data_IF_994545728432
#
_entry.id   IF_994545728432
#
_cell.length_a   1.000
_cell.length_b   1.000
_cell.length_c   1.000
_cell.angle_alpha   90.00
_cell.angle_beta   90.00
_cell.angle_gamma   90.00
#
_symmetry.space_group_name_H-M   'P 1'
#
loop_
_entity.id
_entity.type
_entity.pdbx_description
1 polymer ?
#
# COMPACT_ATOMS: atom_id res chain seq x y z
N UNK A 1 13.51 20.11 -13.43
CA UNK A 1 14.58 18.46 -13.65
C UNK A 1 13.33 17.64 -13.50
N UNK A 2 12.64 17.41 -12.44
CA UNK A 2 11.59 16.24 -12.81
C UNK A 2 10.19 16.42 -13.43
N UNK A 3 9.86 18.00 -14.71
CA UNK A 3 8.81 17.98 -15.17
C UNK A 3 9.47 17.49 -16.49
N UNK A 4 10.56 17.69 -16.81
CA UNK A 4 11.75 17.30 -18.23
C UNK A 4 11.51 15.70 -18.39
N UNK A 5 11.99 14.97 -16.73
CA UNK A 5 12.21 13.46 -17.26
C UNK A 5 10.88 13.12 -17.18
N UNK A 6 9.83 13.51 -16.55
CA UNK A 6 8.19 13.53 -17.23
C UNK A 6 7.79 13.15 -18.44
N UNK A 7 7.87 14.24 -19.19
CA UNK A 7 7.96 14.56 -20.48
C UNK A 7 8.38 13.73 -21.21
N UNK A 8 9.89 13.18 -21.17
CA UNK A 8 10.62 12.37 -21.93
C UNK A 8 10.05 10.86 -22.05
N UNK A 9 9.72 10.56 -20.45
CA UNK A 9 9.10 9.17 -20.29
C UNK A 9 8.19 9.27 -21.04
N UNK A 10 6.61 10.01 -20.72
CA UNK A 10 5.58 9.60 -21.41
C UNK A 10 5.83 10.10 -23.21
N UNK A 11 6.81 10.49 -24.04
CA UNK A 11 7.05 10.78 -25.09
C UNK A 11 8.08 9.39 -25.63
N UNK A 12 8.19 8.80 -24.78
CA UNK A 12 9.32 7.38 -25.33
C UNK A 12 7.99 6.13 -24.81
N UNK A 13 6.90 6.34 -24.74
CA UNK A 13 5.87 5.33 -24.17
C UNK A 13 6.32 4.40 -23.03
N UNK A 14 7.45 5.57 -22.24
CA UNK A 14 8.09 4.29 -21.14
C UNK A 14 7.46 5.06 -19.87
N UNK A 15 6.30 5.87 -19.88
CA UNK A 15 5.60 6.35 -18.62
C UNK A 15 4.15 6.14 -18.93
N UNK A 16 3.42 5.89 -17.68
CA UNK A 16 4.25 5.65 -16.40
C UNK A 16 5.17 4.51 -16.51
N UNK A 17 6.45 4.61 -15.67
CA UNK A 17 7.49 3.92 -15.69
C UNK A 17 6.84 2.35 -15.16
N UNK A 18 6.63 1.27 -15.86
CA UNK A 18 6.04 -0.05 -14.92
C UNK A 18 6.64 -0.12 -14.17
N UNK A 19 5.92 0.13 -13.09
CA UNK A 19 6.20 -0.33 -11.25
C UNK A 19 7.86 -1.51 -11.24
N UNK A 20 7.53 -2.30 -12.24
CA UNK A 20 9.08 -2.86 -12.34
C UNK A 20 9.90 -2.66 -12.54
N UNK A 21 10.32 -1.35 -13.49
CA UNK A 21 11.53 -1.19 -14.01
C UNK A 21 11.87 0.02 -12.92
N UNK A 22 11.21 0.47 -12.53
CA UNK A 22 11.24 1.75 -10.95
C UNK A 22 12.07 0.62 -9.82
N UNK A 23 11.25 -0.44 -10.14
CA UNK A 23 11.73 -1.43 -8.62
C UNK A 23 12.97 -2.37 -9.04
N UNK A 24 13.14 -2.52 -10.29
CA UNK A 24 14.29 -3.26 -10.64
C UNK A 24 15.71 -2.24 -10.39
N UNK A 25 15.62 -1.11 -10.91
CA UNK A 25 16.63 0.17 -10.44
C UNK A 25 16.92 0.56 -9.09
N UNK A 26 16.14 0.05 -8.36
CA UNK A 26 15.98 0.72 -6.76
C UNK A 26 16.46 -1.02 -5.99
N UNK A 27 15.94 -2.18 -6.58
CA UNK A 27 17.06 -3.42 -6.42
C UNK A 27 18.16 -3.52 -7.07
N UNK A 28 18.70 -2.59 -8.46
CA UNK A 28 20.16 -2.89 -8.44
C UNK A 28 20.93 -1.32 -7.82
N UNK A 29 20.18 -0.47 -6.77
CA UNK A 29 20.98 0.55 -6.36
C UNK A 29 21.17 0.13 -4.99
N UNK A 30 20.17 -1.19 -3.74
CA UNK A 30 20.20 -0.93 -2.84
C UNK A 30 21.00 -2.43 -2.12
N UNK A 31 21.86 -2.59 -1.49
CA UNK A 31 22.52 -3.70 -1.36
C UNK A 31 20.94 -5.03 -0.73
N UNK A 32 21.67 -6.17 -1.76
CA UNK A 32 20.60 -7.34 -1.70
C UNK A 32 20.09 -7.73 -0.48
N UNK A 33 21.00 -7.82 0.77
CA UNK A 33 20.52 -8.24 1.95
C UNK A 33 19.72 -7.05 2.84
N UNK A 34 19.90 -5.61 1.76
CA UNK A 34 18.30 -4.88 2.62
C UNK A 34 17.11 -4.32 2.25
N UNK A 35 17.54 -5.11 0.51
CA UNK A 35 15.85 -5.26 0.18
C UNK A 35 15.37 -6.69 0.01
N UNK A 36 16.12 -7.47 -0.14
CA UNK A 36 15.82 -9.05 -0.28
C UNK A 36 15.55 -9.60 1.31
N UNK A 37 16.01 -9.96 2.47
CA UNK A 37 15.44 -9.94 4.02
C UNK A 37 14.69 -9.25 4.30
N UNK A 38 14.44 -8.26 3.99
CA UNK A 38 13.15 -7.19 4.39
C UNK A 38 12.01 -7.57 3.92
N UNK A 39 10.69 -7.78 4.78
CA UNK A 39 9.52 -7.73 4.16
C UNK A 39 8.87 -6.74 3.11
N UNK A 40 8.14 -7.50 2.76
CA UNK A 40 7.15 -6.62 1.38
C UNK A 40 6.81 -4.97 2.23
N UNK A 41 7.17 -4.92 3.41
CA UNK A 41 6.59 -3.54 4.19
C UNK A 41 7.67 -2.89 4.32
N UNK A 42 8.64 -3.29 3.26
CA UNK A 42 9.76 -2.31 3.56
C UNK A 42 9.73 -1.57 1.74
N UNK A 43 9.07 -2.59 1.36
CA UNK A 43 9.09 -1.81 -0.47
C UNK A 43 7.85 -1.00 -0.41
N UNK A 44 6.49 -1.16 0.65
CA UNK A 44 5.67 -0.24 1.02
C UNK A 44 6.25 1.55 1.63
N UNK A 45 7.93 1.31 1.97
CA UNK A 45 8.36 2.54 2.47
C UNK A 45 8.92 2.93 1.70
N UNK A 46 9.85 2.41 1.07
CA UNK A 46 10.54 2.74 -0.24
C UNK A 46 9.77 3.26 -1.34
N UNK A 47 8.41 2.55 -1.87
CA UNK A 47 7.45 3.25 -2.86
C UNK A 47 7.18 4.19 -2.24
N UNK A 48 6.82 4.65 -1.19
CA UNK A 48 6.23 5.80 -0.19
C UNK A 48 7.12 6.74 -0.85
N UNK A 49 8.30 6.33 -0.37
CA UNK A 49 9.57 7.82 -0.77
C UNK A 49 9.87 7.99 -2.17
N UNK A 50 9.65 7.45 -2.93
CA UNK A 50 9.39 7.11 -3.87
C UNK A 50 8.35 7.89 -4.80
N UNK A 51 7.12 8.19 -4.21
CA UNK A 51 6.28 8.42 -4.39
C UNK A 51 6.27 10.31 -3.82
N UNK A 52 6.78 10.09 -2.79
CA UNK A 52 7.13 11.76 -2.48
C UNK A 52 7.60 12.52 -3.05
N UNK A 53 9.08 11.80 -4.35
CA UNK A 53 9.85 12.67 -4.83
C UNK A 53 9.03 12.92 -6.26
N UNK A 54 8.43 11.72 -6.46
CA UNK A 54 7.59 11.59 -8.25
C UNK A 54 6.49 12.35 -8.41
N UNK A 55 5.42 12.41 -7.15
CA UNK A 55 4.05 12.39 -7.23
C UNK A 55 3.36 11.56 -7.77
N UNK A 56 3.41 10.41 -8.49
CA UNK A 56 3.43 9.89 -9.39
C UNK A 56 1.98 9.29 -9.27
N UNK A 57 0.71 9.58 -9.92
CA UNK A 57 -0.89 9.04 -9.72
C UNK A 57 -0.63 7.45 -9.65
N UNK A 58 0.01 7.02 -10.85
CA UNK A 58 0.28 5.40 -10.66
C UNK A 58 0.93 4.61 -9.06
N UNK A 59 1.74 5.17 -9.18
CA UNK A 59 2.25 4.58 -7.38
C UNK A 59 1.53 5.26 -6.22
N UNK A 60 0.71 6.20 -6.30
CA UNK A 60 -0.07 6.84 -5.00
C UNK A 60 -1.41 5.32 -5.02
N UNK A 61 -2.19 5.36 -6.53
CA UNK A 61 -2.95 4.26 -6.31
C UNK A 61 -2.37 2.43 -5.82
N UNK A 62 -1.19 2.49 -6.78
CA UNK A 62 -0.68 1.02 -6.11
C UNK A 62 -0.18 1.27 -4.77
N UNK A 63 0.38 2.31 -3.74
CA UNK A 63 0.51 2.24 -2.80
C UNK A 63 -0.21 2.35 -1.78
N UNK A 64 -2.01 2.75 -2.11
CA UNK A 64 -2.95 3.03 -1.56
C UNK A 64 -3.65 1.41 -1.70
N UNK A 65 -3.93 0.66 -2.48
CA UNK A 65 -3.87 -0.94 -2.53
C UNK A 65 -2.67 -1.96 -1.87
N UNK A 66 -1.71 -1.69 -2.02
CA UNK A 66 -0.62 -2.18 -1.01
C UNK A 66 -0.68 -2.19 0.09
N UNK A 67 -1.15 -1.25 0.82
CA UNK A 67 -1.33 -0.87 1.94
C UNK A 67 -2.30 -1.24 2.87
N UNK A 68 -3.16 -1.39 1.85
CA UNK A 68 -4.36 -1.96 2.15
C UNK A 68 -4.55 -3.24 2.52
N UNK A 69 -3.71 -4.23 1.40
CA UNK A 69 -3.49 -5.72 1.56
C UNK A 69 -2.13 -5.42 2.70
N UNK A 70 -1.80 -4.98 2.81
CA UNK A 70 -0.33 -5.02 4.06
C UNK A 70 -1.41 -5.12 5.20
N UNK A 71 -2.24 -3.70 5.70
CA UNK A 71 -2.85 -3.79 7.02
C UNK A 71 -3.69 -4.80 7.26
N UNK A 72 -4.53 -5.59 5.73
CA UNK A 72 -5.45 -6.62 6.29
C UNK A 72 -4.84 -8.22 6.58
N UNK A 73 -3.44 -8.25 6.14
CA UNK A 73 -2.73 -9.35 6.12
C UNK A 73 -1.92 -9.39 7.53
N UNK A 74 -1.77 -8.06 7.90
CA UNK A 74 -1.08 -7.57 9.59
C UNK A 74 -2.02 -7.86 11.02
N UNK A 75 -3.33 -7.65 10.53
CA UNK A 75 -4.15 -8.20 10.98
C UNK A 75 -4.96 -9.50 11.13
N UNK A 76 -5.05 -9.62 10.37
CA UNK A 76 -5.17 -11.34 10.24
C UNK A 76 -3.86 -12.20 10.84
N UNK A 77 -3.21 -11.76 10.78
CA UNK A 77 -1.31 -12.54 11.98
C UNK A 77 -1.94 -12.31 13.16
N UNK A 78 -2.23 -10.82 13.28
CA UNK A 78 -2.06 -10.78 14.90
C UNK A 78 -3.29 -11.37 15.79
N UNK A 79 -4.62 -11.33 14.58
CA UNK A 79 -6.06 -11.83 15.28
C UNK A 79 -5.15 -13.84 15.13
N UNK A 80 -4.73 -14.35 14.02
CA UNK A 80 -4.44 -15.78 14.56
C UNK A 80 -3.78 -16.00 15.92
N UNK A 81 -2.84 -14.99 16.14
CA UNK A 81 -1.92 -15.09 17.03
C UNK A 81 -2.65 -15.26 18.52
N UNK A 82 -4.23 -14.51 18.56
CA UNK A 82 -4.62 -14.62 19.44
C UNK A 82 -5.47 -15.51 19.74
N UNK A 83 -6.23 -15.71 18.95
CA UNK A 83 -7.07 -17.12 18.75
C UNK A 83 -6.37 -18.50 18.63
N UNK A 84 -5.27 -18.79 18.27
CA UNK A 84 -4.49 -19.86 17.93
C UNK A 84 -4.04 -20.11 19.56
N UNK A 85 -2.97 -19.06 19.75
CA UNK A 85 -1.90 -19.14 20.99
C UNK A 85 -2.10 -18.82 22.08
N UNK A 86 -3.21 -17.33 22.24
CA UNK A 86 -3.91 -16.43 23.42
C UNK A 86 -2.85 -15.40 23.31
N UNK A 87 -1.67 -15.07 22.67
CA UNK A 87 -0.92 -14.08 22.47
C UNK A 87 -1.33 -12.88 22.16
N UNK A 88 -1.36 -11.57 23.24
CA UNK A 88 -1.81 -10.70 22.26
C UNK A 88 -0.66 -9.67 22.07
N UNK A 89 -0.45 -9.53 20.47
CA UNK A 89 0.17 -8.38 19.69
C UNK A 89 1.71 -9.34 20.04
N UNK A 90 1.94 -10.77 20.59
CA UNK A 90 3.47 -10.88 20.60
C UNK A 90 4.15 -10.67 19.17
N UNK A 91 3.52 -11.06 17.91
CA UNK A 91 3.57 -10.81 16.51
C UNK A 91 4.46 -9.27 16.29
N UNK A 92 3.70 -8.14 17.48
CA UNK A 92 4.00 -7.39 16.61
C UNK A 92 5.50 -7.21 17.38
N UNK A 93 5.33 -7.59 18.56
CA UNK A 93 6.67 -7.20 19.01
C UNK A 93 7.97 -8.10 18.57
N UNK A 94 7.42 -9.26 17.84
CA UNK A 94 8.91 -9.91 17.40
C UNK A 94 9.29 -9.15 15.88
N UNK A 95 8.70 -8.68 15.24
CA UNK A 95 8.42 -8.07 13.97
C UNK A 95 9.39 -6.59 14.15
N UNK A 96 9.73 -5.92 15.39
CA UNK A 96 10.34 -5.11 15.98
C UNK A 96 12.22 -4.80 15.72
N UNK A 97 12.59 -3.59 15.55
CA UNK A 97 14.31 -3.85 14.82
C UNK A 97 14.43 -4.31 16.34
N UNK A 98 15.36 -5.43 16.00
CA UNK A 98 16.29 -6.12 17.13
C UNK A 98 16.54 -4.83 18.53
N UNK A 99 16.87 -4.00 18.04
CA UNK A 99 17.16 -2.63 19.41
C UNK A 99 15.71 -2.77 20.07
N UNK A 100 14.45 -3.03 19.98
CA UNK A 100 13.10 -2.85 20.14
C UNK A 100 13.03 -3.64 20.75
N UNK A 101 13.22 -4.65 20.01
CA UNK A 101 12.76 -6.59 20.18
C UNK A 101 13.37 -7.23 21.79
N UNK A 102 14.94 -7.06 21.65
CA UNK A 102 15.44 -7.22 22.44
C UNK A 102 15.23 -6.56 24.26
N UNK A 103 14.13 -5.61 24.18
CA UNK A 103 13.48 -4.93 25.33
C UNK A 103 12.34 -5.43 25.81
N UNK A 104 11.70 -5.89 24.81
CA UNK A 104 9.95 -6.59 24.57
C UNK A 104 10.21 -7.64 25.14
N UNK A 105 11.05 -8.12 24.49
CA UNK A 105 11.03 -10.04 23.76
C UNK A 105 12.73 -10.73 24.24
N UNK A 106 12.94 -11.57 25.48
CA UNK A 106 13.73 -12.25 25.80
C UNK A 106 13.39 -13.44 25.94
N UNK A 107 14.23 -14.47 25.35
CA UNK A 107 13.95 -15.81 25.29
C UNK A 107 13.02 -16.38 24.79
N UNK A 108 12.15 -15.77 23.71
CA UNK A 108 10.90 -15.99 23.09
C UNK A 108 9.64 -15.65 24.13
N UNK A 109 9.87 -14.70 25.23
CA UNK A 109 8.68 -14.59 25.92
C UNK A 109 8.67 -12.99 26.27
N UNK A 110 7.34 -12.57 26.07
CA UNK A 110 6.96 -11.21 26.00
C UNK A 110 7.18 -10.38 27.51
N UNK A 111 8.02 -9.50 27.64
CA UNK A 111 8.41 -9.18 28.84
C UNK A 111 7.36 -7.59 29.46
N UNK A 112 6.45 -7.88 30.28
CA UNK A 112 5.48 -7.17 30.63
C UNK A 112 5.44 -5.80 32.33
N UNK A 113 6.91 -6.38 32.85
CA UNK A 113 6.88 -6.42 34.14
C UNK A 113 7.98 -5.22 33.88
N UNK A 114 8.63 -4.71 33.66
CA UNK A 114 9.38 -3.33 33.53
C UNK A 114 8.67 -2.22 32.79
N UNK A 115 8.68 -0.67 33.25
CA UNK A 115 8.63 0.23 32.67
C UNK A 115 9.05 0.68 31.19
N UNK A 116 10.04 -0.02 30.86
CA UNK A 116 11.30 0.08 29.61
C UNK A 116 10.59 -0.60 28.28
N UNK A 117 10.04 -2.26 28.82
CA UNK A 117 9.43 -2.82 28.42
C UNK A 117 8.31 -2.20 27.62
N UNK A 118 7.64 -1.90 28.43
CA UNK A 118 5.77 -1.01 28.83
C UNK A 118 5.94 -0.07 27.63
N UNK A 119 7.03 0.96 27.73
CA UNK A 119 7.22 1.86 26.63
C UNK A 119 7.70 1.42 25.22
N UNK A 120 8.60 1.03 25.27
CA UNK A 120 8.76 0.22 24.54
C UNK A 120 7.78 -0.20 22.96
N UNK A 121 6.77 -1.09 24.41
CA UNK A 121 5.51 -1.58 23.50
C UNK A 121 4.66 -0.56 23.13
N UNK A 122 4.53 0.48 23.48
CA UNK A 122 3.67 1.55 23.82
C UNK A 122 4.58 2.55 21.97
N UNK A 123 5.57 2.56 21.86
CA UNK A 123 6.51 2.89 21.21
C UNK A 123 6.21 2.15 19.31
N UNK A 124 6.47 0.90 19.53
CA UNK A 124 6.42 -0.49 18.87
C UNK A 124 4.45 -0.32 18.00
N UNK A 125 3.70 -0.14 19.09
CA UNK A 125 1.70 0.30 18.50
C UNK A 125 2.14 1.38 17.76
N UNK A 126 2.98 2.48 18.46
CA UNK A 126 2.71 4.03 17.65
C UNK A 126 3.33 3.94 16.11
N UNK A 127 4.14 3.24 15.95
CA UNK A 127 5.62 2.63 14.97
C UNK A 127 4.87 2.10 14.14
N UNK A 128 4.01 1.13 14.45
CA UNK A 128 3.46 0.45 13.48
C UNK A 128 1.96 0.67 12.92
N UNK A 129 1.33 1.49 13.58
CA UNK A 129 0.04 2.33 13.11
C UNK A 129 0.57 3.86 12.72
N UNK A 130 1.24 4.32 12.74
CA UNK A 130 2.01 5.54 11.49
C UNK A 130 2.39 4.99 10.44
N UNK A 131 3.17 3.89 10.24
CA UNK A 131 4.18 3.37 8.93
C UNK A 131 2.88 2.29 8.06
N UNK A 132 2.38 2.32 8.82
CA UNK A 132 0.82 0.99 7.93
C UNK A 132 -0.38 1.74 7.66
N UNK A 133 -1.08 1.65 8.98
CA UNK A 133 -2.55 2.03 8.76
C UNK A 133 -2.40 3.85 8.38
N UNK A 134 -1.66 4.41 8.64
CA UNK A 134 -1.95 5.89 8.71
C UNK A 134 -1.11 6.36 7.35
N UNK A 135 -0.16 5.67 7.38
CA UNK A 135 0.13 5.64 5.81
C UNK A 135 -0.51 5.22 4.31
N UNK A 136 -1.14 4.26 4.63
CA UNK A 136 -2.22 3.36 3.86
C UNK A 136 -3.31 4.73 3.19
N UNK A 137 -3.40 5.34 5.08
CA UNK A 137 -4.85 6.02 4.69
C UNK A 137 -4.59 7.56 4.27
N UNK A 138 -3.24 7.73 4.20
CA UNK A 138 -2.71 9.25 3.72
C UNK A 138 -2.51 9.01 2.11
N UNK A 139 -2.34 7.71 1.45
CA UNK A 139 -2.31 7.36 0.06
C UNK A 139 -4.15 7.80 -0.31
N UNK A 140 -4.53 6.84 0.15
CA UNK A 140 -6.33 6.93 -0.29
C UNK A 140 -6.74 8.63 -0.23
N UNK A 141 -6.26 9.50 1.09
CA UNK A 141 -6.70 11.03 1.06
C UNK A 141 -6.20 11.45 -0.20
N UNK A 142 -4.73 11.07 -0.39
CA UNK A 142 -4.17 11.91 -1.48
C UNK A 142 -4.89 11.73 -2.82
N UNK A 143 -5.54 10.48 -2.60
CA UNK A 143 -6.12 9.74 -4.07
C UNK A 143 -7.30 10.63 -4.15
N UNK A 144 -8.36 10.77 -3.57
CA UNK A 144 -9.95 10.87 -3.06
C UNK A 144 -9.33 12.39 -3.33
N UNK A 145 -8.24 13.28 -3.14
CA UNK A 145 -8.16 15.03 -2.91
C UNK A 145 -8.19 15.48 -4.53
N UNK A 146 -7.64 14.27 -5.01
CA UNK A 146 -7.60 14.32 -6.84
C UNK A 146 -8.79 13.76 -7.83
N UNK A 147 -9.80 14.00 -6.96
CA UNK A 147 -11.36 13.20 -7.64
C UNK A 147 -11.13 11.78 -7.90
N UNK A 148 -10.24 10.97 -6.82
CA UNK A 148 -10.06 9.40 -7.09
C UNK A 148 -11.11 8.73 -6.47
N UNK A 149 -11.55 7.80 -6.84
CA UNK A 149 -12.58 6.85 -6.24
C UNK A 149 -12.12 5.45 -5.89
N UNK A 150 -13.18 5.03 -4.91
CA UNK A 150 -12.50 3.31 -4.85
C UNK A 150 -12.20 2.16 -6.18
N UNK A 151 -13.42 2.80 -6.91
CA UNK A 151 -13.35 1.64 -7.60
C UNK A 151 -11.94 2.63 -9.02
N UNK A 152 -11.38 3.14 -8.98
CA UNK A 152 -10.24 3.95 -9.91
C UNK A 152 -8.91 3.05 -9.03
N UNK A 153 -8.74 3.05 -7.63
CA UNK A 153 -7.54 1.44 -7.13
C UNK A 153 -7.41 0.55 -7.64
N UNK A 154 -8.88 -0.05 -7.77
CA UNK A 154 -9.27 -1.11 -8.27
C UNK A 154 -8.96 -1.30 -10.13
N UNK A 155 -8.03 -0.41 -10.83
CA UNK A 155 -7.93 -0.46 -12.25
C UNK A 155 -7.09 -1.79 -12.28
N UNK A 156 -7.27 -2.14 -13.42
CA UNK A 156 -6.95 -3.71 -13.75
C UNK A 156 -5.26 -3.37 -13.50
N UNK A 157 -4.37 -2.44 -13.90
CA UNK A 157 -3.03 -1.95 -14.90
C UNK A 157 -2.62 -1.67 -12.87
N UNK A 158 -3.50 -1.29 -12.05
CA UNK A 158 -2.98 -0.87 -10.27
C UNK A 158 -3.12 -2.75 -9.77
N UNK A 159 -3.81 -3.24 -9.90
CA UNK A 159 -4.67 -4.60 -9.46
C UNK A 159 -3.08 -5.73 -10.27
N UNK A 160 -3.11 -5.77 -11.31
CA UNK A 160 -1.92 -6.59 -11.81
C UNK A 160 -0.73 -6.19 -11.59
N UNK A 161 -0.58 -5.08 -11.67
CA UNK A 161 0.83 -4.51 -10.98
C UNK A 161 1.46 -4.37 -9.91
N UNK A 162 0.82 -4.38 -8.94
CA UNK A 162 0.87 -4.65 -7.30
C UNK A 162 0.74 -6.29 -7.27
N UNK A 163 -0.06 -7.36 -7.65
CA UNK A 163 0.02 -8.09 -7.47
C UNK A 163 0.97 -8.93 -8.06
N UNK A 164 1.64 -8.60 -9.19
CA UNK A 164 3.10 -9.05 -10.01
C UNK A 164 3.76 -8.91 -9.05
N UNK A 165 4.38 -7.21 -8.52
CA UNK A 165 5.45 -6.91 -7.50
C UNK A 165 5.28 -7.90 -6.11
N UNK A 166 3.90 -7.91 -5.43
CA UNK A 166 3.94 -8.77 -4.46
C UNK A 166 4.91 -10.20 -5.06
N UNK A 167 3.98 -10.92 -5.84
CA UNK A 167 4.17 -12.41 -6.45
C UNK A 167 6.10 -12.42 -6.78
N UNK A 168 6.39 -11.44 -7.55
CA UNK A 168 7.92 -11.14 -7.90
C UNK A 168 8.90 -10.82 -7.14
N UNK A 169 8.18 -10.07 -6.01
CA UNK A 169 8.76 -10.15 -4.38
C UNK A 169 8.79 -11.54 -3.50
N UNK A 170 8.04 -12.33 -3.67
CA UNK A 170 7.41 -13.61 -3.27
C UNK A 170 8.85 -14.28 -3.38
N UNK A 171 9.05 -14.61 -4.96
CA UNK A 171 9.71 -15.56 -5.44
C UNK A 171 11.14 -15.55 -5.43
N UNK A 172 11.28 -14.01 -5.44
CA UNK A 172 12.69 -13.42 -5.02
C UNK A 172 12.97 -14.14 -3.87
N UNK A 173 12.82 -13.37 -3.31
CA UNK A 173 12.97 -13.58 -1.80
C UNK A 173 13.08 -15.38 -1.62
N UNK A 174 11.89 -16.08 -1.52
CA UNK A 174 12.22 -17.14 -1.35
C UNK A 174 13.52 -18.26 -2.03
N UNK A 175 13.58 -17.47 -3.38
CA UNK A 175 14.91 -18.04 -4.21
C UNK A 175 16.42 -17.68 -3.38
N UNK A 176 16.58 -16.51 -2.73
CA UNK A 176 17.42 -16.10 -2.33
C UNK A 176 17.59 -16.79 -0.78
N UNK A 177 16.60 -16.92 -0.14
CA UNK A 177 16.49 -17.94 1.16
C UNK A 177 16.59 -19.19 1.16
N UNK A 178 16.10 -19.91 0.67
CA UNK A 178 16.00 -20.90 0.44
C UNK A 178 16.01 -21.90 -0.57
N UNK A 179 16.80 -21.07 -1.45
CA UNK A 179 17.30 -21.46 -2.79
C UNK A 179 16.07 -22.58 -4.00
N UNK A 180 14.40 -22.07 -3.35
CA UNK A 180 13.49 -22.47 -3.75
C UNK A 180 12.34 -21.59 -4.02
N UNK A 181 11.41 -21.28 -5.52
CA UNK A 181 11.08 -20.32 -5.48
C UNK A 181 9.53 -21.38 -5.08
N UNK A 182 8.91 -19.74 -3.85
CA UNK A 182 8.06 -19.94 -3.40
C UNK A 182 6.91 -18.79 -3.66
N UNK A 183 5.57 -19.32 -3.79
CA UNK A 183 4.51 -18.07 -4.19
C UNK A 183 4.09 -17.53 -2.78
N UNK A 184 5.02 -17.57 -1.64
CA UNK A 184 3.99 -16.72 -0.46
C UNK A 184 5.66 -16.48 0.02
N UNK A 185 5.66 -15.30 0.24
CA UNK A 185 6.71 -14.81 0.87
C UNK A 185 6.88 -15.60 2.64
N UNK A 186 7.86 -16.13 3.24
CA UNK A 186 8.56 -16.22 4.29
C UNK A 186 9.79 -15.96 4.92
N UNK A 187 9.63 -15.26 5.26
CA UNK A 187 10.67 -13.80 6.12
C UNK A 187 11.83 -14.92 6.78
N UNK A 188 12.62 -14.55 6.78
CA UNK A 188 13.85 -15.32 7.46
C UNK A 188 14.54 -14.37 8.56
N UNK A 189 14.50 -13.17 8.43
CA UNK A 189 15.37 -12.10 8.88
C UNK A 189 14.80 -10.82 9.86
N UNK A 190 13.38 -10.28 9.06
CA UNK A 190 12.53 -9.54 10.14
C UNK A 190 11.49 -10.45 11.00
N UNK A 191 11.69 -11.27 10.45
CA UNK A 191 10.60 -12.45 11.31
C UNK A 191 11.25 -13.51 12.12
N UNK A 192 11.54 -13.35 13.16
CA UNK A 192 12.40 -14.38 13.48
C UNK A 192 11.51 -16.20 13.71
N UNK A 193 11.07 -16.44 12.77
CA UNK A 193 10.89 -17.65 12.56
C UNK A 193 11.15 -18.67 12.91
N UNK A 194 11.60 -19.00 14.05
CA UNK A 194 11.81 -20.15 14.56
C UNK A 194 10.86 -21.30 14.28
N UNK A 195 11.17 -22.43 14.31
CA UNK A 195 10.40 -23.85 14.18
C UNK A 195 9.00 -23.53 14.69
N UNK A 196 8.02 -23.47 15.04
CA UNK A 196 6.79 -23.37 15.55
C UNK A 196 5.92 -22.25 14.91
N UNK A 197 6.57 -21.29 14.54
CA UNK A 197 5.78 -19.89 14.73
C UNK A 197 5.91 -19.11 13.23
N UNK A 198 6.20 -20.26 12.48
CA UNK A 198 5.56 -19.94 10.57
C UNK A 198 4.22 -20.07 10.63
N UNK A 199 3.88 -21.12 10.77
CA UNK A 199 1.78 -20.97 11.51
C UNK A 199 1.31 -19.44 11.66
N UNK A 200 1.72 -18.76 12.08
CA UNK A 200 1.19 -17.49 12.58
C UNK A 200 1.73 -16.14 11.55
N UNK A 201 2.33 -16.96 10.01
CA UNK A 201 2.42 -15.75 8.92
C UNK A 201 1.51 -16.33 8.31
N UNK A 202 1.06 -17.17 7.93
CA UNK A 202 0.05 -17.58 6.77
C UNK A 202 -1.44 -17.02 6.40
N UNK A 203 -1.69 -16.54 7.47
CA UNK A 203 -2.87 -16.33 7.65
C UNK A 203 -2.55 -14.15 6.70
N UNK A 204 -1.39 -13.86 6.87
CA UNK A 204 -1.38 -12.71 6.34
C UNK A 204 -1.27 -12.87 4.91
N UNK A 205 -0.48 -13.90 4.33
CA UNK A 205 -0.32 -14.23 2.93
C UNK A 205 -1.58 -14.67 2.29
N UNK A 206 -2.56 -15.79 2.86
CA UNK A 206 -4.20 -16.25 2.66
C UNK A 206 -4.55 -14.79 2.15
N UNK A 207 -4.69 -14.00 3.45
CA UNK A 207 -5.99 -12.99 3.63
C UNK A 207 -5.21 -11.95 2.03
N UNK A 208 -3.99 -11.85 1.72
CA UNK A 208 -3.65 -10.79 0.48
C UNK A 208 -3.61 -11.56 -0.78
N UNK A 209 -3.68 -12.99 -0.80
CA UNK A 209 -4.13 -13.46 -1.76
C UNK A 209 -5.39 -13.37 -2.21
N UNK A 210 -6.15 -13.57 -1.06
CA UNK A 210 -8.12 -13.60 -0.95
C UNK A 210 -7.99 -12.36 -1.61
N UNK A 211 -7.67 -11.19 -0.84
CA UNK A 211 -7.86 -10.10 -1.44
C UNK A 211 -7.80 -9.36 -3.06
N UNK A 212 -6.58 -10.26 -3.62
CA UNK A 212 -6.68 -9.88 -5.16
C UNK A 212 -7.75 -10.65 -5.49
N UNK A 213 -7.36 -12.18 -5.77
CA UNK A 213 -9.22 -12.75 -6.38
C UNK A 213 -10.21 -12.70 -5.99
N UNK A 214 -10.68 -12.01 -4.78
CA UNK A 214 -11.48 -11.11 -4.64
C UNK A 214 -11.95 -10.11 -5.79
N UNK A 215 -10.66 -9.01 -5.78
CA UNK A 215 -10.66 -7.83 -6.68
C UNK A 215 -10.98 -8.51 -8.19
N UNK A 216 -10.34 -9.44 -8.32
CA UNK A 216 -10.26 -10.00 -10.16
C UNK A 216 -11.31 -10.40 -10.27
N UNK A 217 -11.94 -11.51 -9.24
CA UNK A 217 -13.47 -12.09 -9.33
C UNK A 217 -15.01 -10.98 -9.72
N UNK A 218 -14.24 -9.55 -8.77
CA UNK A 218 -15.33 -8.95 -9.05
C UNK A 218 -15.40 -7.95 -10.03
N UNK A 219 -14.07 -7.88 -10.90
CA UNK A 219 -14.34 -7.09 -12.44
C UNK A 219 -14.31 -8.16 -13.18
N UNK A 220 -14.03 -9.69 -12.83
CA UNK A 220 -14.44 -10.24 -14.39
C UNK A 220 -15.84 -10.37 -14.23
N UNK A 221 -16.58 -10.42 -12.60
CA UNK A 221 -18.12 -10.94 -12.78
C UNK A 221 -18.90 -9.18 -13.46
N UNK A 222 -18.43 -8.06 -13.57
CA UNK A 222 -18.35 -7.14 -13.84
C UNK A 222 -18.25 -6.84 -15.58
N UNK A 223 -17.32 -7.46 -16.17
CA UNK A 223 -17.38 -7.51 -17.19
C UNK A 223 -18.13 -8.13 -18.00
N UNK A 224 -18.27 -9.61 -17.29
CA UNK A 224 -19.65 -10.76 -18.14
C UNK A 224 -21.17 -9.84 -17.82
N UNK A 225 -20.95 -9.16 -16.72
CA UNK A 225 -22.91 -8.71 -16.81
C UNK A 225 -22.65 -7.15 -17.57
N UNK A 226 -21.50 -6.64 -17.95
CA UNK A 226 -21.86 -5.39 -18.63
C UNK A 226 -21.33 -6.14 -20.33
N UNK A 227 -21.50 -7.47 -20.33
CA UNK A 227 -21.38 -8.14 -21.84
C UNK A 227 -22.65 -7.47 -22.77
N UNK A 228 -23.22 -7.23 -22.75
CA UNK A 228 -24.04 -6.57 -23.46
C UNK A 228 -23.81 -4.96 -23.85
N UNK A 229 -22.16 -4.66 -24.11
CA UNK A 229 -21.71 -3.71 -24.69
C UNK A 229 -21.97 -3.74 -26.14
N UNK A 230 -22.82 -3.11 -26.54
CA UNK A 230 -23.82 -2.32 -27.75
C UNK A 230 -22.52 -2.02 -28.79
N UNK A 231 -22.46 -2.59 -29.77
CA UNK A 231 -21.35 -2.75 -30.85
C UNK A 231 -21.81 -1.87 -31.52
N UNK A 232 -22.07 -0.51 -31.10
CA UNK A 232 -22.80 0.39 -31.75
C UNK A 232 -21.57 1.38 -32.16
N UNK A 233 -20.93 0.49 -33.25
CA UNK A 233 -19.79 1.37 -34.19
C UNK A 233 -20.52 1.61 -35.27
N UNK A 234 -20.99 3.52 -34.59
CA UNK A 234 -21.26 4.67 -35.24
C UNK A 234 -20.02 4.80 -36.50
N UNK A 235 -20.05 4.24 -37.03
CA UNK A 235 -19.31 4.88 -38.55
C UNK A 235 -20.46 5.84 -38.94
N UNK A 236 -19.90 7.47 -38.24
CA UNK A 236 -20.27 8.19 -38.28
C UNK A 236 -19.17 8.87 -39.02
N UNK A 237 -19.63 8.53 -40.67
CA UNK A 237 -18.70 8.77 -42.06
C UNK A 237 -18.96 10.68 -41.94
N UNK A 238 -17.96 11.28 -42.48
CA UNK A 238 -18.55 12.77 -43.01
C UNK A 238 -18.05 13.62 -41.62
N UNK A 239 -17.52 14.79 -41.92
CA UNK A 239 -16.42 15.54 -42.79
C UNK A 239 -16.27 16.87 -42.35
N UNK A 240 -14.78 17.14 -42.64
CA UNK A 240 -14.56 18.18 -43.56
C UNK A 240 -14.17 19.48 -43.06
N UNK A 241 -13.24 20.41 -42.36
CA UNK A 241 -12.93 21.50 -42.86
C UNK A 241 -13.12 22.65 -41.34
N UNK A 242 -11.85 23.08 -41.31
CA UNK A 242 -11.36 24.28 -40.71
C UNK A 242 -11.69 25.23 -40.77
N UNK A 243 -12.25 26.47 -40.38
CA UNK A 243 -11.11 27.19 -39.60
C UNK A 243 -11.32 28.60 -38.40
N UNK A 244 -10.47 28.81 -37.73
CA UNK A 244 -9.98 30.11 -37.15
C UNK A 244 -11.11 30.75 -36.95
N UNK A 245 -11.39 31.55 -35.66
CA UNK A 245 -12.23 33.09 -35.35
C UNK A 245 -12.37 33.47 -33.77
N UNK A 246 -11.77 33.76 -33.24
CA UNK A 246 -11.77 35.29 -32.67
C UNK A 246 -12.15 35.26 -31.21
N UNK A 247 -11.32 35.71 -30.32
CA UNK A 247 -12.25 36.78 -29.14
C UNK A 247 -13.61 36.50 -28.61
N UNK A 248 -14.08 36.56 -27.27
CA UNK A 248 -14.04 37.78 -26.44
C UNK A 248 -13.81 37.41 -25.08
N UNK A 249 -13.25 37.65 -24.02
CA UNK A 249 -13.82 38.77 -23.40
C UNK A 249 -15.02 38.00 -21.67
N UNK A 250 -14.22 37.99 -20.70
CA UNK A 250 -15.11 38.61 -19.67
C UNK A 250 -15.83 37.89 -19.03
N UNK A 251 -15.72 36.72 -18.03
CA UNK A 251 -17.29 37.09 -16.90
C UNK A 251 -16.44 36.91 -15.78
N UNK A 252 -15.94 37.32 -14.43
CA UNK A 252 -15.05 37.37 -13.59
C UNK A 252 -16.87 36.77 -12.60
N UNK A 253 -16.35 35.76 -11.50
CA UNK A 253 -17.04 35.30 -10.43
C UNK A 253 -17.41 33.85 -10.14
N UNK A 254 -16.36 33.49 -8.83
CA UNK A 254 -16.88 33.26 -7.72
C UNK A 254 -16.04 32.70 -6.48
N UNK A 255 -15.48 33.87 -5.83
CA UNK A 255 -15.12 33.14 -4.64
C UNK A 255 -16.24 32.64 -3.64
N UNK A 256 -16.06 31.12 -3.10
CA UNK A 256 -16.71 30.60 -2.63
C UNK A 256 -15.41 29.83 -1.90
N UNK A 257 -14.94 30.21 -0.90
CA UNK A 257 -14.69 29.17 0.41
C UNK A 257 -15.83 28.99 1.08
N UNK A 258 -15.56 27.84 1.46
CA UNK A 258 -16.62 27.21 2.45
C UNK A 258 -16.05 28.08 3.85
N UNK A 259 -16.50 28.53 4.61
CA UNK A 259 -16.87 29.14 5.65
C UNK A 259 -17.04 27.37 6.79
N UNK A 260 -15.53 26.72 7.52
CA UNK A 260 -15.94 26.13 8.75
C UNK A 260 -16.79 26.69 9.84
N UNK A 261 -17.57 26.29 9.88
CA UNK A 261 -18.33 26.05 11.45
C UNK A 261 -17.62 25.80 12.29
N UNK A 262 -16.99 25.98 13.48
CA UNK A 262 -16.87 25.67 14.72
C UNK A 262 -18.35 25.76 15.45
N UNK A 263 -18.47 24.65 16.16
CA UNK A 263 -19.45 24.34 16.85
C UNK A 263 -18.70 24.56 18.13
N UNK A 264 -18.81 25.66 19.25
CA UNK A 264 -18.61 25.75 20.22
C UNK A 264 -19.47 24.56 21.45
N UNK A 265 -19.05 24.03 21.43
CA UNK A 265 -19.43 22.81 22.80
C UNK A 265 -18.97 23.53 24.16
N UNK A 266 -19.79 24.20 24.55
CA UNK A 266 -19.98 24.17 26.33
C UNK A 266 -19.34 23.46 27.25
N UNK A 267 -18.13 24.06 28.20
CA UNK A 267 -18.01 23.06 29.22
C UNK A 267 -19.11 23.66 29.95
N UNK A 268 -19.81 22.33 30.46
CA UNK A 268 -20.27 22.52 31.63
C UNK A 268 -19.51 22.01 33.17
N UNK A 269 -18.62 22.98 33.94
CA UNK A 269 -18.19 22.43 35.22
C UNK A 269 -19.49 22.25 35.96
N UNK A 270 -18.95 20.94 36.67
CA UNK A 270 -19.81 20.38 37.68
C UNK A 270 -18.97 20.52 38.69
N UNK A 271 -18.41 21.25 39.54
CA UNK A 271 -18.11 21.50 41.19
C UNK A 271 -19.22 21.43 42.25
N UNK A 272 -18.86 19.49 42.38
CA UNK A 272 -18.96 19.41 43.96
C UNK A 272 -19.15 17.91 43.90
#
# INVERSE_FOLDING_TARGET
MISTIDSALRDTGLWPLPMPIGIAVLCYLVPPMQWINRGFTHWFHLASFLYALTQSEFIRKGLALMGISICIGWYAAITMDLLKYGNFFKILYWNMPSSLTNVMVQDGIVHYDTWESIGTMALSHVLDTLGHPLLTYYFWCKHTEKGGTFKSLLSWDIVVATWLFSRTWSLSHSKYNFGEFHMYYIGYDVYKITEGTLDLWYPAYITESTLYFCITCWKLSNLLAGGTISSSSSLSSKEDSTPAGKLSKDESTYDRQPSLRYSESSMSSTTR
#
